data_IF_496656356417
#
_entry.id   IF_496656356417
#
_cell.length_a   1.000
_cell.length_b   1.000
_cell.length_c   1.000
_cell.angle_alpha   90.00
_cell.angle_beta   90.00
_cell.angle_gamma   90.00
#
_symmetry.space_group_name_H-M   'P 1'
#
loop_
_entity.id
_entity.type
_entity.pdbx_description
1 polymer ?
#
# COMPACT_ATOMS: atom_id res chain seq x y z
N UNK A 1 -2.53 -9.20 -12.26
CA UNK A 1 -3.93 -10.26 -11.14
C UNK A 1 -3.39 -9.20 -9.89
N UNK A 2 -4.36 -9.01 -9.30
CA UNK A 2 -4.03 -8.25 -8.03
C UNK A 2 -4.66 -9.13 -6.59
N UNK A 3 -4.00 -9.72 -5.89
CA UNK A 3 -4.46 -10.66 -4.64
C UNK A 3 -4.71 -9.47 -3.66
N UNK A 4 -5.33 -8.60 -3.91
CA UNK A 4 -5.52 -7.63 -2.99
C UNK A 4 -7.32 -6.92 -2.83
N UNK A 5 -7.09 -6.41 -1.70
CA UNK A 5 -8.99 -6.06 -1.79
C UNK A 5 -8.69 -4.28 -1.02
N UNK A 6 -9.67 -3.31 -1.30
CA UNK A 6 -9.49 -2.33 -0.90
C UNK A 6 -10.90 -2.01 -0.32
N UNK A 7 -10.68 -1.24 1.00
CA UNK A 7 -11.76 -0.50 1.47
C UNK A 7 -11.50 0.59 2.26
N UNK A 8 -11.90 1.32 2.13
CA UNK A 8 -11.56 3.04 3.04
C UNK A 8 -10.50 3.50 2.72
N UNK A 9 -9.87 3.06 1.36
CA UNK A 9 -8.59 3.72 1.20
C UNK A 9 -7.33 2.54 1.75
N UNK A 10 -7.65 1.94 2.79
CA UNK A 10 -6.75 0.59 3.27
C UNK A 10 -6.90 -0.33 1.90
N UNK A 11 -5.74 -0.80 1.71
CA UNK A 11 -5.01 -2.39 0.91
C UNK A 11 -5.25 -3.62 2.00
N UNK A 12 -6.30 -4.31 1.27
CA UNK A 12 -5.50 -5.54 1.94
C UNK A 12 -4.88 -6.28 1.12
N UNK A 13 -4.61 -7.59 2.04
CA UNK A 13 -3.84 -9.15 1.17
C UNK A 13 -4.84 -10.21 0.98
N UNK A 14 -4.66 -10.84 -0.06
CA UNK A 14 -5.26 -12.24 -0.18
C UNK A 14 -4.30 -13.31 0.09
N UNK A 15 -4.25 -14.37 0.98
CA UNK A 15 -3.53 -15.47 1.14
C UNK A 15 -4.42 -16.51 1.52
N UNK A 16 -4.06 -18.02 1.06
CA UNK A 16 -4.47 -19.12 1.54
C UNK A 16 -3.32 -20.25 2.00
N UNK A 17 -4.75 -20.85 3.34
CA UNK A 17 -3.67 -21.81 3.66
C UNK A 17 -4.36 -22.91 3.59
N UNK A 18 -3.51 -24.11 2.97
CA UNK A 18 -3.95 -25.11 2.77
C UNK A 18 -3.92 -25.74 3.78
N UNK A 19 -3.14 -25.36 4.75
CA UNK A 19 -3.00 -26.56 6.28
C UNK A 19 -4.36 -25.98 6.82
N UNK A 20 -4.82 -24.85 6.66
CA UNK A 20 -5.94 -24.09 7.91
C UNK A 20 -7.19 -24.23 7.02
N UNK A 21 -7.30 -24.31 5.57
CA UNK A 21 -8.23 -24.63 4.80
C UNK A 21 -8.81 -23.30 4.66
N UNK A 22 -8.20 -22.39 5.10
CA UNK A 22 -8.63 -20.81 4.99
C UNK A 22 -7.50 -20.02 4.04
N UNK A 23 -9.04 -18.71 3.68
CA UNK A 23 -8.21 -17.43 3.47
C UNK A 23 -7.92 -16.62 3.98
N UNK A 24 -6.95 -15.97 4.33
CA UNK A 24 -6.41 -14.85 5.04
C UNK A 24 -6.00 -13.48 4.54
N UNK A 25 -5.37 -12.51 5.16
CA UNK A 25 -4.45 -11.55 4.84
C UNK A 25 -4.35 -10.41 6.24
N UNK A 26 -4.09 -9.33 5.48
CA UNK A 26 -3.65 -8.27 6.97
C UNK A 26 -3.92 -7.26 5.75
N UNK A 27 -4.15 -5.89 6.45
CA UNK A 27 -3.89 -4.65 5.95
C UNK A 27 -2.51 -3.92 5.51
N UNK A 28 -2.33 -3.61 4.86
CA UNK A 28 -0.98 -3.59 3.66
C UNK A 28 -0.70 -2.04 4.45
N UNK A 29 1.08 -1.80 4.11
CA UNK A 29 1.50 -0.56 4.09
C UNK A 29 1.34 0.19 5.51
N UNK A 30 0.89 -0.10 6.52
CA UNK A 30 0.59 0.03 8.16
C UNK A 30 1.29 -0.24 9.08
N UNK A 31 1.79 0.15 10.00
CA UNK A 31 2.72 -0.59 11.22
C UNK A 31 1.53 -1.86 12.10
N UNK A 32 0.75 -1.11 12.29
CA UNK A 32 -0.23 -2.27 13.04
C UNK A 32 -0.89 -3.20 12.17
N UNK A 33 -0.56 -4.08 12.87
CA UNK A 33 -0.76 -5.54 12.50
C UNK A 33 -2.34 -5.71 12.95
N UNK A 34 -3.02 -5.71 11.64
CA UNK A 34 -4.30 -5.72 11.24
C UNK A 34 -4.81 -6.90 10.24
N UNK A 35 -5.49 -8.28 11.29
CA UNK A 35 -5.53 -9.19 10.21
C UNK A 35 -6.96 -9.92 10.14
N UNK A 36 -6.99 -10.34 9.19
CA UNK A 36 -8.64 -11.02 8.74
C UNK A 36 -8.42 -12.42 8.29
N UNK A 37 -9.51 -13.26 8.47
CA UNK A 37 -9.63 -14.65 7.47
C UNK A 37 -11.02 -14.93 7.27
N UNK A 38 -11.09 -15.74 6.81
CA UNK A 38 -12.37 -16.23 6.24
C UNK A 38 -12.49 -17.60 5.51
N UNK A 39 -13.50 -18.57 5.23
CA UNK A 39 -13.32 -19.73 4.80
C UNK A 39 -13.91 -19.99 2.86
N UNK A 40 -14.32 -18.62 2.82
CA UNK A 40 -14.43 -18.43 1.27
C UNK A 40 -14.39 -16.72 1.03
N UNK A 41 -14.47 -16.71 -0.17
CA UNK A 41 -14.33 -15.58 -0.87
C UNK A 41 -15.30 -14.14 0.29
N UNK A 42 -16.59 -14.09 0.09
CA UNK A 42 -17.23 -13.13 1.09
C UNK A 42 -17.16 -13.51 2.41
N UNK A 43 -17.05 -14.28 3.05
CA UNK A 43 -16.11 -14.02 4.85
C UNK A 43 -14.74 -13.63 4.39
N UNK A 44 -13.96 -13.50 4.08
CA UNK A 44 -13.01 -12.80 3.78
C UNK A 44 -12.91 -11.58 3.50
N UNK A 45 -14.27 -11.29 2.44
CA UNK A 45 -14.04 -9.83 2.62
C UNK A 45 -14.75 -9.27 3.61
N UNK A 46 -15.88 -9.66 4.02
CA UNK A 46 -16.63 -9.22 4.92
C UNK A 46 -15.39 -9.29 6.45
N UNK A 47 -14.89 -9.74 6.60
CA UNK A 47 -13.83 -9.79 7.69
C UNK A 47 -12.76 -9.02 7.83
N UNK A 48 -12.11 -8.12 6.58
CA UNK A 48 -11.68 -7.31 6.11
C UNK A 48 -12.15 -6.17 6.28
N UNK A 49 -13.36 -5.77 5.75
CA UNK A 49 -13.99 -4.56 6.14
C UNK A 49 -14.41 -4.57 7.55
N UNK A 50 -14.81 -5.49 8.14
CA UNK A 50 -14.74 -5.25 9.50
C UNK A 50 -13.66 -5.29 10.49
N UNK A 51 -12.76 -5.90 10.05
CA UNK A 51 -11.43 -5.19 10.69
C UNK A 51 -10.65 -3.69 10.57
N UNK A 52 -11.18 -3.15 8.97
CA UNK A 52 -10.73 -2.00 9.02
C UNK A 52 -11.51 -1.05 9.84
N UNK A 53 -12.63 -1.40 9.77
CA UNK A 53 -13.86 -0.58 10.75
C UNK A 53 -13.41 -0.74 12.44
N UNK A 54 -12.91 -1.44 12.71
CA UNK A 54 -12.56 -1.90 14.02
C UNK A 54 -11.05 -1.00 14.12
N UNK A 55 -10.28 -1.57 13.38
CA UNK A 55 -9.13 -0.20 13.50
C UNK A 55 -9.28 0.94 13.52
N UNK A 56 -10.35 1.67 12.62
CA UNK A 56 -10.87 2.88 12.98
C UNK A 56 -11.48 3.18 13.92
N UNK A 57 -11.99 2.40 14.58
CA UNK A 57 -12.85 2.79 15.93
C UNK A 57 -11.95 2.57 17.08
N UNK A 58 -10.89 1.87 17.00
CA UNK A 58 -10.18 1.95 18.15
C UNK A 58 -9.43 3.18 18.50
N UNK A 59 -8.72 3.68 17.12
CA UNK A 59 -8.08 4.82 17.18
C UNK A 59 -8.81 5.63 17.34
N UNK A 60 -10.18 6.00 17.03
CA UNK A 60 -11.10 6.68 17.25
C UNK A 60 -10.97 7.20 18.99
N UNK A 61 -11.62 5.77 19.53
CA UNK A 61 -11.21 5.97 21.25
C UNK A 61 -10.53 5.71 21.55
N UNK A 62 -8.98 5.73 21.06
CA UNK A 62 -7.82 6.28 22.17
C UNK A 62 -7.10 7.53 21.61
N UNK A 63 -7.81 8.06 20.44
CA UNK A 63 -7.29 9.53 20.38
C UNK A 63 -6.14 9.46 19.33
N UNK A 64 -5.90 8.45 19.00
CA UNK A 64 -4.83 7.81 18.15
C UNK A 64 -5.10 8.66 16.87
N UNK A 65 -4.63 8.89 15.62
CA UNK A 65 -4.79 9.03 14.17
C UNK A 65 -4.35 8.47 13.46
N UNK A 66 -5.19 7.69 12.66
CA UNK A 66 -4.99 5.94 12.14
C UNK A 66 -4.32 5.93 11.02
N UNK A 67 -3.41 5.15 10.94
CA UNK A 67 -2.31 5.58 10.05
C UNK A 67 -3.20 5.29 8.61
N UNK A 68 -2.35 6.06 7.51
CA UNK A 68 -2.77 6.31 6.36
C UNK A 68 -1.41 5.45 5.43
N UNK A 69 -2.17 4.33 4.73
CA UNK A 69 -1.25 3.92 4.03
C UNK A 69 -1.20 4.56 2.48
N UNK A 70 0.18 4.26 1.93
CA UNK A 70 0.68 5.07 0.78
C UNK A 70 -0.11 6.57 0.85
N UNK A 71 0.94 7.38 1.47
CA UNK A 71 1.14 9.09 1.51
C UNK A 71 2.07 8.90 0.26
N UNK A 72 1.75 10.44 0.22
CA UNK A 72 2.38 11.26 -1.36
C UNK A 72 3.75 11.23 -0.84
N UNK A 73 4.27 10.83 0.09
CA UNK A 73 5.51 10.88 0.46
C UNK A 73 6.62 9.52 1.02
N UNK A 74 7.63 9.10 0.50
CA UNK A 74 8.26 7.72 1.15
C UNK A 74 9.50 8.25 0.61
N UNK A 75 10.82 7.39 1.11
CA UNK A 75 11.89 7.56 0.77
C UNK A 75 12.63 6.58 0.43
N UNK A 76 13.70 6.70 -0.98
CA UNK A 76 13.99 5.91 -1.59
C UNK A 76 15.19 6.05 -1.30
N UNK A 77 16.04 4.51 -1.52
CA UNK A 77 17.47 4.43 -1.43
C UNK A 77 17.71 4.19 -2.58
N UNK A 78 18.70 5.18 -3.01
CA UNK A 78 19.48 5.01 -4.44
C UNK A 78 20.51 5.13 -4.37
N UNK A 79 21.53 4.94 -6.04
CA UNK A 79 23.05 5.08 -5.62
C UNK A 79 23.12 6.66 -5.68
N UNK A 80 24.49 7.31 -5.51
CA UNK A 80 24.69 8.60 -5.68
C UNK A 80 24.67 8.84 -6.95
N UNK A 81 25.23 8.06 -7.95
CA UNK A 81 25.26 7.70 -9.31
C UNK A 81 23.82 8.19 -9.83
N UNK A 82 23.06 7.30 -9.75
CA UNK A 82 21.75 7.55 -9.90
C UNK A 82 21.32 8.42 -9.84
N UNK A 83 20.87 9.01 -8.57
CA UNK A 83 20.75 10.30 -7.86
C UNK A 83 21.22 11.95 -8.83
N UNK A 84 22.61 11.33 -9.25
CA UNK A 84 23.38 12.46 -10.08
C UNK A 84 22.47 12.74 -11.36
N UNK A 85 22.24 11.49 -12.26
CA UNK A 85 21.52 11.45 -13.58
C UNK A 85 20.49 11.69 -13.51
N UNK A 86 19.59 11.37 -12.39
CA UNK A 86 18.32 12.01 -12.19
C UNK A 86 18.13 13.27 -11.99
N UNK A 87 19.10 14.56 -11.68
CA UNK A 87 19.30 14.97 -11.46
C UNK A 87 19.76 15.93 -12.63
N UNK A 88 20.16 15.96 -13.45
CA UNK A 88 20.93 16.19 -14.69
C UNK A 88 19.62 15.80 -15.98
N UNK A 89 18.99 14.93 -15.95
CA UNK A 89 18.39 14.49 -16.72
C UNK A 89 16.60 15.35 -16.45
N UNK A 90 16.44 15.74 -15.13
CA UNK A 90 15.29 16.34 -14.88
C UNK A 90 15.73 18.28 -15.30
N UNK A 91 16.85 18.32 -15.30
CA UNK A 91 17.60 20.06 -15.72
C UNK A 91 17.25 19.98 -17.23
N UNK A 92 17.47 18.87 -17.94
CA UNK A 92 17.79 19.03 -19.46
C UNK A 92 16.02 19.21 -19.48
N UNK A 93 14.83 18.58 -18.98
CA UNK A 93 13.71 18.52 -19.65
C UNK A 93 13.26 19.70 -18.63
N UNK A 94 13.72 20.81 -17.82
CA UNK A 94 13.48 22.31 -17.23
C UNK A 94 12.13 21.21 -16.38
N UNK A 95 12.14 20.37 -15.56
CA UNK A 95 11.48 20.28 -14.64
C UNK A 95 11.91 19.93 -13.22
N UNK A 96 11.49 19.71 -12.46
CA UNK A 96 12.30 19.80 -10.91
C UNK A 96 12.12 18.37 -11.19
N UNK A 97 12.93 17.81 -9.95
CA UNK A 97 13.98 16.58 -9.56
C UNK A 97 12.72 15.67 -9.39
N UNK A 98 11.65 16.26 -8.27
CA UNK A 98 10.55 15.44 -8.07
C UNK A 98 9.43 15.10 -9.13
N UNK A 99 8.81 15.99 -10.12
CA UNK A 99 8.56 16.38 -11.33
C UNK A 99 8.69 14.70 -12.20
N UNK A 100 10.10 14.63 -12.54
CA UNK A 100 10.64 13.61 -12.86
C UNK A 100 10.78 12.22 -12.55
N UNK A 101 10.94 12.42 -11.18
CA UNK A 101 10.94 10.86 -10.50
C UNK A 101 9.07 10.34 -10.20
N UNK A 102 8.16 11.21 -10.32
CA UNK A 102 7.10 11.30 -10.13
C UNK A 102 6.49 10.46 -11.58
N UNK A 103 7.07 11.50 -12.55
CA UNK A 103 6.86 10.70 -13.96
C UNK A 103 7.18 9.40 -14.57
N UNK A 104 8.66 9.61 -14.20
CA UNK A 104 8.91 8.37 -13.96
C UNK A 104 8.85 6.63 -13.21
N UNK A 105 8.39 7.09 -12.27
CA UNK A 105 7.25 6.27 -11.78
C UNK A 105 6.19 5.78 -12.33
N UNK A 106 5.37 6.92 -12.42
CA UNK A 106 4.06 6.54 -13.26
C UNK A 106 4.42 5.56 -14.60
N UNK A 107 5.51 5.68 -15.47
CA UNK A 107 5.86 5.45 -16.50
C UNK A 107 5.79 3.99 -16.37
N UNK A 108 6.89 3.49 -15.43
CA UNK A 108 7.54 2.30 -15.34
C UNK A 108 6.06 1.51 -14.38
N UNK A 109 5.26 2.17 -13.94
CA UNK A 109 3.96 1.46 -12.83
C UNK A 109 3.18 1.26 -14.38
N UNK A 110 2.79 2.25 -15.10
CA UNK A 110 1.89 1.61 -16.22
C UNK A 110 2.43 0.89 -17.27
N UNK A 111 3.49 0.70 -17.53
CA UNK A 111 4.04 -0.41 -18.30
C UNK A 111 3.90 -1.55 -18.02
N UNK A 112 3.98 -2.18 -16.78
CA UNK A 112 3.64 -3.44 -16.07
C UNK A 112 2.42 -3.92 -15.61
N UNK A 113 1.68 -3.13 -16.08
CA UNK A 113 -0.08 -3.17 -16.42
C UNK A 113 -0.07 -4.32 -16.94
#
# INVERSE_FOLDING_TARGET
MNNTMEYKGYLGSVEFSEEDALFYGKILGIRALVSYEGSNARELIADFHSAVDDYLDLCAQSGTEPEKAYKGNFNVRISPELHKQAVVAAMARNVSLNSFVEASIAKAVHASA
#
